data_IF_683397888097
#
_entry.id   IF_683397888097
#
_cell.length_a   1.000
_cell.length_b   1.000
_cell.length_c   1.000
_cell.angle_alpha   90.00
_cell.angle_beta   90.00
_cell.angle_gamma   90.00
#
_symmetry.space_group_name_H-M   'P 1'
#
loop_
_entity.id
_entity.type
_entity.pdbx_description
1 polymer ?
#
# COMPACT_ATOMS: atom_id res chain seq x y z
N UNK A 1 -37.03 3.35 -40.90
CA UNK A 1 -36.34 2.17 -39.87
C UNK A 1 -35.28 3.22 -39.10
N UNK A 2 -35.43 3.72 -38.27
CA UNK A 2 -34.40 4.10 -37.27
C UNK A 2 -34.01 3.52 -36.27
N UNK A 3 -32.65 2.59 -36.25
CA UNK A 3 -32.20 2.19 -35.05
C UNK A 3 -31.52 2.89 -34.04
N UNK A 4 -32.48 3.03 -33.37
CA UNK A 4 -31.52 4.06 -31.98
C UNK A 4 -30.92 3.25 -30.87
N UNK A 5 -29.27 3.37 -31.45
CA UNK A 5 -28.25 3.13 -30.82
C UNK A 5 -28.28 3.41 -29.13
N UNK A 6 -29.16 2.65 -28.18
CA UNK A 6 -28.62 3.18 -26.53
C UNK A 6 -27.22 2.79 -26.22
N UNK A 7 -26.36 3.93 -25.80
CA UNK A 7 -25.05 3.80 -25.39
C UNK A 7 -25.63 3.49 -23.72
N UNK A 8 -25.51 1.85 -23.83
CA UNK A 8 -25.43 1.79 -22.07
C UNK A 8 -24.25 2.72 -21.69
N UNK A 9 -24.14 3.26 -20.67
CA UNK A 9 -22.98 3.98 -19.96
C UNK A 9 -22.75 2.81 -18.48
N UNK A 10 -21.58 2.26 -19.08
CA UNK A 10 -20.81 1.77 -17.90
C UNK A 10 -20.43 2.79 -16.86
N UNK A 11 -21.00 2.10 -16.17
CA UNK A 11 -21.04 2.58 -14.15
C UNK A 11 -19.88 2.10 -14.23
N UNK A 12 -18.55 2.91 -14.36
CA UNK A 12 -17.16 2.53 -13.54
C UNK A 12 -17.55 2.25 -12.02
N UNK A 13 -17.38 1.55 -11.32
CA UNK A 13 -17.41 1.36 -10.17
C UNK A 13 -15.93 1.83 -9.09
N UNK A 14 -16.68 2.63 -8.65
CA UNK A 14 -15.98 3.80 -8.15
C UNK A 14 -14.92 2.54 -7.13
N UNK A 15 -13.39 2.46 -7.28
CA UNK A 15 -12.65 1.86 -6.60
C UNK A 15 -12.13 2.75 -5.32
N UNK A 16 -12.74 1.23 -4.23
CA UNK A 16 -13.06 1.68 -2.87
C UNK A 16 -11.64 2.73 -2.43
N UNK A 17 -11.92 3.91 -2.45
CA UNK A 17 -10.96 4.89 -1.39
C UNK A 17 -10.44 3.66 -0.27
N UNK A 18 -8.79 3.31 -0.61
CA UNK A 18 -8.52 2.97 0.81
C UNK A 18 -8.43 3.92 1.92
N UNK A 19 -8.91 4.19 3.49
CA UNK A 19 -8.78 4.84 4.20
C UNK A 19 -7.04 4.90 4.01
N UNK A 20 -6.60 6.33 4.03
CA UNK A 20 -5.26 5.97 4.12
C UNK A 20 -4.90 6.92 5.67
N UNK A 21 -3.92 6.41 6.27
CA UNK A 21 -3.93 6.51 7.80
C UNK A 21 -4.50 5.85 9.09
N UNK A 22 -4.16 6.92 10.19
CA UNK A 22 -4.72 5.82 11.35
C UNK A 22 -5.96 6.19 11.34
N UNK A 23 -6.82 5.02 12.13
CA UNK A 23 -8.21 4.75 11.76
C UNK A 23 -8.77 5.21 13.52
N UNK A 24 -10.04 5.76 13.41
CA UNK A 24 -10.19 5.68 14.89
C UNK A 24 -10.95 4.56 15.32
N UNK A 25 -10.79 4.12 16.28
CA UNK A 25 -12.41 2.65 16.92
C UNK A 25 -13.21 3.39 17.79
N UNK A 26 -14.26 2.64 17.49
CA UNK A 26 -15.38 3.20 18.66
C UNK A 26 -15.38 3.84 20.21
N UNK A 27 -14.14 3.12 20.84
CA UNK A 27 -13.79 3.09 22.42
C UNK A 27 -12.85 5.11 21.93
N UNK A 28 -12.44 5.71 20.82
CA UNK A 28 -12.15 6.77 20.64
C UNK A 28 -10.56 6.48 20.45
N UNK A 29 -10.12 5.67 20.94
CA UNK A 29 -8.32 5.08 20.70
C UNK A 29 -8.12 4.75 19.24
N UNK A 30 -6.91 5.51 18.93
CA UNK A 30 -6.13 5.21 17.23
C UNK A 30 -5.56 3.69 17.54
N UNK A 31 -6.14 3.49 16.40
CA UNK A 31 -5.43 1.66 15.43
C UNK A 31 -4.15 1.70 15.19
N UNK A 32 -3.45 0.92 15.59
CA UNK A 32 -2.02 0.96 15.03
C UNK A 32 -2.28 0.45 13.87
N UNK A 33 -0.64 0.84 13.14
CA UNK A 33 -0.83 0.23 11.83
C UNK A 33 -0.99 -1.24 11.44
N UNK A 34 -0.73 -1.91 12.24
CA UNK A 34 -0.23 -3.31 12.46
C UNK A 34 -2.42 -3.58 12.82
N UNK A 35 -2.78 -3.18 13.36
CA UNK A 35 -4.75 -3.36 13.38
C UNK A 35 -5.31 -3.01 14.79
N UNK A 36 -4.20 -3.10 15.98
CA UNK A 36 -4.01 -3.62 16.88
C UNK A 36 -4.99 -2.30 17.63
N UNK A 37 -5.94 -2.78 18.79
CA UNK A 37 -6.75 -1.57 19.28
C UNK A 37 -7.26 -2.81 20.95
N UNK A 38 -6.91 -1.97 21.77
CA UNK A 38 -7.99 -2.87 23.31
C UNK A 38 -9.36 -2.92 22.90
N UNK A 39 -9.76 -3.74 23.22
CA UNK A 39 -11.53 -4.13 23.30
C UNK A 39 -12.25 -3.07 24.26
N UNK A 40 -13.21 -2.65 24.17
CA UNK A 40 -13.93 -1.49 24.81
C UNK A 40 -14.09 -2.00 26.33
N UNK A 41 -14.31 -2.84 26.70
CA UNK A 41 -14.54 -3.54 28.31
C UNK A 41 -13.00 -4.32 28.41
N UNK A 42 -12.08 -3.96 27.59
CA UNK A 42 -10.71 -4.35 27.77
C UNK A 42 -9.93 -3.82 29.23
N UNK A 43 -10.13 -4.11 30.65
CA UNK A 43 -9.34 -3.54 31.67
C UNK A 43 -7.92 -2.88 31.26
N UNK A 44 -7.09 -3.41 30.51
CA UNK A 44 -5.69 -2.94 29.98
C UNK A 44 -6.23 -1.26 29.45
N UNK A 45 -6.99 -0.68 28.69
CA UNK A 45 -7.16 0.66 29.02
C UNK A 45 -6.86 1.03 29.57
N UNK A 46 -7.23 1.27 31.22
CA UNK A 46 -6.59 1.89 32.15
C UNK A 46 -5.56 2.77 32.01
N UNK A 47 -4.33 2.32 31.39
CA UNK A 47 -2.90 2.35 31.42
C UNK A 47 -2.93 3.84 30.16
N UNK A 48 -3.96 4.05 29.73
CA UNK A 48 -3.91 5.03 28.76
C UNK A 48 -5.16 6.01 29.40
N UNK A 49 -5.73 5.77 30.76
CA UNK A 49 -6.03 7.29 31.32
C UNK A 49 -5.45 8.23 32.02
N UNK A 50 -5.75 9.04 30.94
CA UNK A 50 -4.85 10.62 31.84
C UNK A 50 -3.18 11.15 30.92
N UNK A 51 -3.12 9.70 29.91
CA UNK A 51 -2.31 9.60 29.10
C UNK A 51 -2.46 9.72 27.87
N UNK A 52 -1.38 9.50 26.88
CA UNK A 52 -1.79 9.62 25.01
C UNK A 52 -1.03 7.95 25.06
N UNK A 53 -1.97 7.20 24.18
CA UNK A 53 -1.45 6.15 23.09
C UNK A 53 -0.30 6.51 21.69
N UNK A 54 0.63 6.47 21.91
CA UNK A 54 1.39 6.93 21.30
C UNK A 54 1.38 5.65 19.87
N UNK A 55 1.27 6.20 18.81
CA UNK A 55 0.76 5.73 17.70
C UNK A 55 1.79 6.36 16.17
N UNK A 56 2.08 6.24 15.56
CA UNK A 56 2.63 6.27 14.01
C UNK A 56 1.53 6.31 13.42
N UNK A 57 1.73 7.66 13.21
CA UNK A 57 0.05 8.53 12.10
C UNK A 57 1.04 7.90 10.27
N UNK A 58 2.37 8.02 10.37
CA UNK A 58 2.89 8.04 8.46
C UNK A 58 2.91 6.28 8.88
N UNK A 59 1.89 5.90 8.23
CA UNK A 59 2.23 4.27 7.81
C UNK A 59 2.20 3.98 6.32
N UNK A 60 3.68 2.72 6.43
CA UNK A 60 4.43 2.95 5.53
C UNK A 60 3.58 1.67 4.47
N UNK A 61 2.50 0.90 4.48
CA UNK A 61 1.73 0.65 3.51
C UNK A 61 1.07 1.41 2.99
N UNK A 62 0.47 2.70 3.46
CA UNK A 62 0.18 3.90 2.80
C UNK A 62 1.17 4.84 1.64
N UNK A 63 2.20 4.95 2.01
CA UNK A 63 2.98 5.47 1.59
C UNK A 63 4.14 4.80 0.46
N UNK A 64 4.52 3.48 0.82
CA UNK A 64 4.38 2.50 -0.63
C UNK A 64 3.81 2.13 -1.90
N UNK A 65 2.02 2.43 -1.52
CA UNK A 65 1.03 2.09 -2.52
C UNK A 65 0.86 3.72 -3.31
N UNK A 66 1.23 4.28 -2.49
CA UNK A 66 1.33 5.87 -3.29
C UNK A 66 2.39 5.96 -4.33
N UNK A 67 3.76 5.39 -4.24
CA UNK A 67 4.93 5.51 -4.93
C UNK A 67 4.34 4.93 -6.36
N UNK A 68 5.04 5.69 -7.28
CA UNK A 68 4.82 4.65 -8.97
C UNK A 68 5.50 3.55 -9.21
N UNK A 69 4.77 2.87 -10.15
CA UNK A 69 5.55 1.62 -10.69
C UNK A 69 6.67 1.73 -11.42
N UNK A 70 7.62 1.27 -11.10
CA UNK A 70 8.66 1.65 -12.28
C UNK A 70 8.80 0.84 -13.41
N UNK A 71 8.82 1.41 -14.24
CA UNK A 71 8.45 0.60 -16.03
C UNK A 71 10.51 0.59 -16.38
N UNK A 72 10.72 -0.42 -17.10
CA UNK A 72 12.17 -0.68 -17.12
C UNK A 72 11.79 -1.72 -18.68
N UNK A 73 12.42 -1.67 -19.93
CA UNK A 73 12.94 -2.49 -20.63
C UNK A 73 13.66 -3.93 -20.10
N UNK A 74 13.91 -4.27 -18.91
CA UNK A 74 14.60 -5.26 -19.15
C UNK A 74 13.86 -6.33 -18.71
N UNK A 75 14.23 -7.81 -18.45
CA UNK A 75 13.59 -8.88 -18.20
C UNK A 75 13.67 -8.99 -16.58
N UNK A 76 15.05 -8.63 -16.04
CA UNK A 76 15.33 -9.21 -14.98
C UNK A 76 16.10 -7.59 -14.24
N UNK A 77 15.48 -7.28 -13.27
CA UNK A 77 16.49 -6.16 -12.63
C UNK A 77 16.83 -6.15 -11.45
N UNK A 78 18.33 -5.32 -10.83
CA UNK A 78 18.90 -5.20 -9.84
C UNK A 78 18.00 -3.92 -9.10
N UNK A 79 17.21 -4.55 -7.95
CA UNK A 79 17.35 -3.73 -6.94
C UNK A 79 18.44 -3.45 -6.01
N UNK A 80 18.96 -2.26 -5.05
CA UNK A 80 20.04 -2.30 -4.39
C UNK A 80 18.97 -1.13 -2.85
N UNK A 81 18.34 -0.52 -3.38
CA UNK A 81 17.47 0.52 -2.51
C UNK A 81 17.99 1.81 -2.13
N UNK A 82 18.71 1.77 -3.87
CA UNK A 82 19.47 2.93 -3.43
C UNK A 82 20.38 3.49 -2.62
N UNK A 83 21.18 4.34 -3.18
CA UNK A 83 22.50 4.80 -2.28
C UNK A 83 23.58 3.68 -2.08
N UNK A 84 23.55 2.59 -3.16
CA UNK A 84 24.85 1.77 -2.51
C UNK A 84 24.65 0.69 -1.51
N UNK A 85 25.78 0.76 -0.26
CA UNK A 85 25.90 0.67 0.65
C UNK A 85 25.33 0.77 2.01
N UNK A 86 24.03 1.83 1.55
CA UNK A 86 23.18 2.37 2.35
C UNK A 86 22.00 2.21 2.01
N UNK A 87 21.71 1.45 1.44
CA UNK A 87 20.00 0.54 1.11
C UNK A 87 19.94 -0.87 1.87
N UNK A 88 19.55 -1.69 0.80
CA UNK A 88 19.52 -3.15 1.66
C UNK A 88 21.03 -3.91 0.30
N UNK A 89 20.33 -5.20 0.34
CA UNK A 89 21.50 -6.13 -0.25
C UNK A 89 21.35 -6.30 -1.96
N UNK A 90 22.01 -6.19 -2.55
CA UNK A 90 21.19 -6.18 -3.71
C UNK A 90 21.00 -7.59 -4.34
N UNK A 91 19.38 -7.21 -4.76
CA UNK A 91 18.47 -8.41 -5.17
C UNK A 91 18.14 -8.68 -6.65
N UNK A 92 17.79 -9.42 -7.30
CA UNK A 92 17.25 -9.28 -8.72
C UNK A 92 16.08 -10.17 -8.77
N UNK A 93 15.27 -9.27 -9.54
CA UNK A 93 13.90 -9.07 -9.35
C UNK A 93 13.53 -9.62 -10.74
N UNK A 94 12.68 -10.79 -10.88
CA UNK A 94 12.36 -11.20 -12.23
C UNK A 94 10.67 -10.66 -12.35
N UNK A 95 10.57 -10.15 -14.12
CA UNK A 95 9.69 -9.30 -14.31
C UNK A 95 9.05 -10.50 -15.49
N UNK A 96 9.30 -11.60 -15.94
CA UNK A 96 8.86 -12.52 -16.77
C UNK A 96 6.94 -12.55 -16.78
N UNK A 97 6.10 -12.27 -16.08
CA UNK A 97 4.90 -12.29 -15.85
C UNK A 97 4.61 -10.95 -15.67
N UNK A 98 3.87 -10.56 -16.68
CA UNK A 98 3.32 -9.21 -17.60
C UNK A 98 2.06 -8.81 -16.50
N UNK A 99 1.49 -9.75 -16.37
CA UNK A 99 0.35 -9.77 -15.33
C UNK A 99 0.36 -9.12 -14.03
N UNK A 100 1.52 -8.83 -13.57
CA UNK A 100 1.70 -8.97 -12.19
C UNK A 100 2.83 -8.08 -11.90
N UNK A 101 3.39 -6.86 -11.12
CA UNK A 101 4.27 -6.24 -10.79
C UNK A 101 5.31 -7.24 -9.88
N UNK A 102 6.46 -6.65 -10.22
CA UNK A 102 7.68 -7.18 -9.06
C UNK A 102 7.96 -6.84 -8.47
N UNK A 103 7.90 -7.16 -7.02
CA UNK A 103 7.72 -6.36 -6.27
C UNK A 103 9.23 -6.69 -5.27
N UNK A 104 9.96 -5.77 -4.69
CA UNK A 104 11.23 -5.65 -3.94
C UNK A 104 10.50 -5.93 -2.52
N UNK A 105 11.27 -7.17 -2.22
CA UNK A 105 11.17 -7.57 -0.94
C UNK A 105 11.70 -6.76 0.05
N UNK A 106 12.48 -5.84 0.11
CA UNK A 106 13.07 -4.82 0.82
C UNK A 106 12.31 -3.60 0.66
N UNK A 107 12.64 -2.92 -0.28
CA UNK A 107 12.22 -1.41 -0.51
C UNK A 107 10.63 -1.48 -0.38
N UNK A 108 9.82 -2.63 -1.09
CA UNK A 108 7.97 -2.44 -1.57
C UNK A 108 8.32 -1.85 -3.03
N UNK A 109 9.19 -1.19 -3.56
CA UNK A 109 9.08 -0.68 -4.46
C UNK A 109 8.35 -1.90 -5.87
N UNK A 110 7.41 -1.30 -6.68
CA UNK A 110 6.99 -2.27 -7.30
C UNK A 110 7.64 -1.92 -9.27
N UNK A 111 8.24 -2.93 -9.70
CA UNK A 111 8.91 -2.75 -11.25
C UNK A 111 7.78 -3.36 -12.10
N UNK A 112 7.52 -2.78 -13.94
CA UNK A 112 7.18 -3.67 -14.62
C UNK A 112 8.10 -3.70 -15.71
N UNK A 113 7.91 -4.51 -16.54
CA UNK A 113 9.07 -4.66 -17.93
C UNK A 113 8.10 -3.82 -18.66
N UNK A 114 8.20 -2.98 -19.38
CA UNK A 114 7.64 -2.21 -20.70
C UNK A 114 7.96 -2.65 -21.72
N UNK A 115 6.74 -3.63 -22.50
CA UNK A 115 6.72 -4.14 -23.64
C UNK A 115 6.40 -3.15 -24.53
N UNK A 116 7.57 -2.47 -25.57
CA UNK A 116 7.29 -1.50 -26.97
C UNK A 116 6.95 -2.48 -28.08
#
# INVERSE_FOLDING_TARGET
MAAALTFRRLLALSRAARGFGVRVSPSGEKVTHTGQVYDEKDYRRIRFVDRQKEVNESFAIDLIAEQPVNEVDHRVIACDGGGGALGHPKVYINLDKETKTGTCGYCGLQFKQHHR
#
